data_IF_867566966425
#
_entry.id   IF_867566966425
#
_cell.length_a   1.000
_cell.length_b   1.000
_cell.length_c   1.000
_cell.angle_alpha   90.00
_cell.angle_beta   90.00
_cell.angle_gamma   90.00
#
_symmetry.space_group_name_H-M   'P 1'
#
loop_
_entity.id
_entity.type
_entity.pdbx_description
1 polymer ?
#
# COMPACT_ATOMS: atom_id res chain seq x y z
N UNK A 1 -1.30 1.43 18.81
CA UNK A 1 -0.04 2.02 18.80
C UNK A 1 0.34 3.00 17.60
N UNK A 2 0.51 4.53 18.88
CA UNK A 2 1.20 5.48 18.67
C UNK A 2 2.80 4.88 18.40
N UNK A 3 3.25 5.44 17.11
CA UNK A 3 4.50 5.11 16.60
C UNK A 3 4.72 6.75 16.80
N UNK A 4 6.15 6.76 17.79
CA UNK A 4 6.79 8.06 17.62
C UNK A 4 8.06 8.11 16.58
N UNK A 5 8.41 8.55 15.69
CA UNK A 5 9.49 8.28 14.70
C UNK A 5 9.68 9.61 15.25
N UNK A 6 11.01 10.04 15.42
CA UNK A 6 11.63 11.29 15.15
C UNK A 6 11.57 12.48 13.88
N UNK A 7 11.44 11.59 13.10
CA UNK A 7 11.22 12.16 11.63
C UNK A 7 10.18 10.85 10.62
N UNK A 8 9.14 10.41 10.85
CA UNK A 8 8.22 10.15 9.99
C UNK A 8 6.79 11.14 10.45
N UNK A 9 6.21 11.29 9.25
CA UNK A 9 4.67 12.15 9.68
C UNK A 9 3.94 11.07 9.14
N UNK A 10 2.86 11.08 10.12
CA UNK A 10 1.90 9.81 9.36
C UNK A 10 0.74 11.22 8.55
N UNK A 11 1.12 11.04 7.07
CA UNK A 11 0.57 12.00 6.21
C UNK A 11 -0.82 11.28 5.85
N UNK A 12 -1.41 10.48 6.58
CA UNK A 12 -3.02 10.36 6.28
C UNK A 12 -3.16 9.11 6.90
N UNK A 13 -4.88 9.57 7.77
CA UNK A 13 -5.39 8.06 8.47
C UNK A 13 -6.95 7.98 8.09
N UNK A 14 -7.26 6.82 7.91
CA UNK A 14 -8.57 6.54 7.45
C UNK A 14 -9.45 5.77 8.77
N UNK A 15 -10.59 5.79 9.22
CA UNK A 15 -11.02 5.11 10.10
C UNK A 15 -11.85 3.75 8.95
N UNK A 16 -11.64 2.96 9.65
CA UNK A 16 -12.39 1.33 8.68
C UNK A 16 -14.07 1.77 9.50
N UNK A 17 -15.22 1.39 8.54
CA UNK A 17 -16.78 1.37 8.64
C UNK A 17 -16.50 0.11 9.59
N UNK A 18 -17.27 0.63 10.54
CA UNK A 18 -17.87 -0.79 11.81
C UNK A 18 -18.33 -2.02 11.41
N UNK A 19 -18.48 -2.14 9.94
CA UNK A 19 -19.17 -3.43 9.67
C UNK A 19 -17.79 -3.81 8.28
N UNK A 20 -17.82 -5.26 8.30
CA UNK A 20 -16.59 -5.90 7.25
C UNK A 20 -16.39 -5.45 6.12
N UNK A 21 -16.84 -4.47 5.99
CA UNK A 21 -16.36 -3.26 4.62
C UNK A 21 -14.74 -4.13 4.20
N UNK A 22 -14.43 -4.26 3.41
CA UNK A 22 -13.24 -4.89 2.70
C UNK A 22 -12.35 -3.45 3.06
N UNK A 23 -10.81 -4.07 3.74
CA UNK A 23 -9.94 -2.37 3.81
C UNK A 23 -9.83 -1.81 2.34
N UNK A 24 -10.02 -2.38 1.45
CA UNK A 24 -9.93 -1.20 -0.23
C UNK A 24 -10.88 -0.03 -0.09
N UNK A 25 -12.05 -0.81 0.32
CA UNK A 25 -13.37 0.34 0.34
C UNK A 25 -13.01 1.51 1.54
N UNK A 26 -12.18 0.93 2.37
CA UNK A 26 -11.99 2.49 3.23
C UNK A 26 -11.08 3.10 2.40
N UNK A 27 -10.01 2.21 2.45
CA UNK A 27 -8.79 3.17 1.52
C UNK A 27 -9.53 3.84 0.62
N UNK A 28 -10.09 3.54 -0.25
CA UNK A 28 -10.91 4.63 -1.00
C UNK A 28 -11.43 6.06 -0.39
N UNK A 29 -12.19 5.91 0.99
CA UNK A 29 -12.30 7.47 1.79
C UNK A 29 -11.33 7.60 2.12
N UNK A 30 -10.02 7.66 2.11
CA UNK A 30 -8.54 8.04 2.48
C UNK A 30 -8.23 8.89 1.87
N UNK A 31 -7.79 10.02 2.27
CA UNK A 31 -6.88 11.61 1.62
C UNK A 31 -6.24 11.40 0.36
N UNK A 32 -5.38 10.25 0.70
CA UNK A 32 -4.11 9.59 0.18
C UNK A 32 -4.89 8.98 -1.58
N UNK A 33 -6.35 8.46 -1.07
CA UNK A 33 -6.54 8.16 -2.36
C UNK A 33 -8.14 8.83 -3.18
N UNK A 34 -7.97 9.76 -2.72
CA UNK A 34 -8.49 11.02 -2.93
C UNK A 34 -8.08 11.95 -3.49
N UNK A 35 -6.90 12.49 -3.10
CA UNK A 35 -5.81 13.62 -3.17
C UNK A 35 -4.79 13.41 -3.45
N UNK A 36 -3.83 12.16 -4.36
CA UNK A 36 -2.81 11.95 -4.62
C UNK A 36 -1.79 12.84 -4.47
N UNK A 37 -2.29 13.89 -5.92
CA UNK A 37 -0.93 14.48 -5.98
C UNK A 37 -0.86 15.88 -5.28
N UNK A 38 -2.00 16.29 -4.13
CA UNK A 38 -1.22 16.82 -3.12
C UNK A 38 -0.17 15.96 -2.12
N UNK A 39 -0.90 15.02 -2.03
CA UNK A 39 0.22 14.11 -0.75
C UNK A 39 1.55 13.60 -1.64
N UNK A 40 1.86 13.02 -2.46
CA UNK A 40 2.95 12.20 -3.30
C UNK A 40 3.32 13.51 -4.42
N UNK A 41 5.01 13.47 -4.17
CA UNK A 41 5.36 14.42 -5.65
C UNK A 41 5.38 13.21 -6.78
N UNK A 42 5.02 14.50 -7.92
CA UNK A 42 5.50 13.56 -9.01
C UNK A 42 6.19 12.59 -9.15
N UNK A 43 6.18 11.22 -9.93
CA UNK A 43 6.87 10.54 -9.84
C UNK A 43 7.22 9.20 -8.46
N UNK A 44 6.79 9.50 -8.04
CA UNK A 44 6.60 9.13 -6.08
C UNK A 44 5.44 8.15 -5.64
N UNK A 45 5.73 6.94 -5.35
CA UNK A 45 4.46 5.78 -5.15
C UNK A 45 4.87 5.19 -3.50
N UNK A 46 3.61 4.75 -3.41
CA UNK A 46 3.88 4.05 -2.07
C UNK A 46 3.45 2.59 -2.49
N UNK A 47 4.33 1.81 -1.57
CA UNK A 47 3.82 0.29 -1.57
C UNK A 47 2.93 0.11 -0.56
N UNK A 48 1.78 -0.91 -0.81
CA UNK A 48 0.30 -0.93 -0.19
C UNK A 48 0.43 -2.80 -0.22
N UNK A 49 -0.33 -3.06 0.79
CA UNK A 49 -0.90 -4.62 0.62
C UNK A 49 -1.60 -4.71 -0.49
N UNK A 50 -1.62 -6.36 -0.91
CA UNK A 50 -1.79 -6.47 -1.69
C UNK A 50 -3.69 -7.39 -1.94
N UNK A 51 -4.53 -6.57 -1.06
CA UNK A 51 -5.63 -6.00 -0.72
C UNK A 51 -6.38 -5.03 -1.50
N UNK A 52 -5.18 -3.80 -2.02
CA UNK A 52 -5.69 -3.03 -2.69
C UNK A 52 -5.70 -2.62 -3.98
N UNK A 53 -6.18 -1.97 -4.26
CA UNK A 53 -6.28 -1.84 -6.26
C UNK A 53 -5.25 -1.17 -6.52
N UNK A 54 -4.09 -1.46 -7.28
CA UNK A 54 -3.15 -1.00 -7.67
C UNK A 54 -3.28 0.10 -8.82
N UNK A 55 -2.87 1.08 -8.55
CA UNK A 55 -2.80 2.53 -9.66
C UNK A 55 -0.74 2.55 -9.50
N UNK A 56 -1.27 4.13 -10.40
CA UNK A 56 0.27 4.04 -11.18
C UNK A 56 0.87 4.79 -9.65
N UNK A 57 0.47 4.84 -8.32
CA UNK A 57 0.84 5.89 -7.22
C UNK A 57 0.94 4.78 -6.13
N UNK A 58 0.38 3.64 -6.43
CA UNK A 58 0.15 2.50 -5.50
C UNK A 58 0.25 1.01 -5.92
N UNK A 59 1.59 0.84 -5.35
CA UNK A 59 2.23 -0.41 -5.61
C UNK A 59 1.88 -1.81 -4.89
N UNK A 60 1.80 -2.67 -4.98
CA UNK A 60 1.86 -3.71 -4.42
C UNK A 60 1.74 -4.81 -4.90
N UNK A 61 2.35 -5.72 -4.13
CA UNK A 61 3.43 -7.11 -4.27
C UNK A 61 2.97 -8.14 -5.56
N UNK A 62 3.67 -8.70 -6.12
CA UNK A 62 2.84 -9.45 -7.17
C UNK A 62 2.22 -10.89 -6.71
N UNK A 63 1.20 -11.20 -7.40
CA UNK A 63 0.31 -12.66 -6.46
C UNK A 63 0.59 -13.56 -8.01
N UNK A 64 0.76 -15.28 -7.32
CA UNK A 64 1.07 -16.00 -8.27
C UNK A 64 -0.30 -16.33 -8.91
N UNK A 65 -0.80 -16.20 -10.11
CA UNK A 65 -2.18 -16.99 -10.55
C UNK A 65 -1.51 -18.52 -10.59
N UNK A 66 -3.27 -18.79 -10.66
CA UNK A 66 -3.65 -20.48 -10.60
C UNK A 66 -2.35 -21.42 -11.70
N UNK A 67 -2.56 -20.48 -13.05
CA UNK A 67 -1.60 -20.74 -14.01
C UNK A 67 -0.58 -20.42 -14.46
N UNK A 68 0.15 -19.61 -13.76
CA UNK A 68 1.65 -19.01 -13.65
C UNK A 68 2.67 -18.45 -12.15
N UNK A 69 3.02 -19.66 -12.06
CA UNK A 69 4.08 -19.00 -10.19
C UNK A 69 4.74 -17.53 -10.89
N UNK A 70 5.38 -16.76 -10.09
CA UNK A 70 5.94 -15.80 -9.85
C UNK A 70 7.60 -15.96 -10.77
N UNK A 71 7.62 -15.46 -11.23
CA UNK A 71 9.15 -14.62 -12.46
C UNK A 71 10.29 -14.95 -10.90
N UNK A 72 11.45 -14.92 -11.42
CA UNK A 72 12.76 -14.60 -10.78
C UNK A 72 12.44 -13.11 -10.17
N UNK A 73 12.56 -12.23 -10.86
CA UNK A 73 12.33 -11.04 -11.03
C UNK A 73 11.14 -10.53 -9.74
N UNK A 74 10.06 -10.91 -10.24
CA UNK A 74 8.78 -10.54 -9.17
C UNK A 74 9.26 -11.47 -7.18
N UNK A 75 9.75 -12.39 -7.37
CA UNK A 75 10.17 -13.44 -6.44
C UNK A 75 11.02 -12.35 -5.84
N UNK A 76 12.56 -11.57 -6.55
CA UNK A 76 13.47 -10.62 -5.79
C UNK A 76 12.62 -9.54 -5.38
N UNK A 77 11.29 -8.76 -6.14
CA UNK A 77 10.65 -8.08 -6.08
C UNK A 77 10.24 -8.22 -4.34
N UNK A 78 9.17 -8.83 -4.38
CA UNK A 78 8.58 -9.28 -3.20
C UNK A 78 9.30 -9.88 -1.94
N UNK A 79 10.58 -10.32 -2.06
CA UNK A 79 11.70 -10.12 -1.32
C UNK A 79 12.12 -9.09 -0.46
N UNK A 80 12.25 -8.11 -1.37
CA UNK A 80 12.14 -6.87 -0.98
C UNK A 80 11.61 -5.69 0.08
N UNK A 81 10.24 -6.52 -0.52
CA UNK A 81 9.69 -5.40 -0.22
C UNK A 81 8.89 -6.43 1.51
N UNK A 82 9.67 -7.24 1.33
CA UNK A 82 8.63 -8.13 3.11
C UNK A 82 10.00 -7.76 3.95
N UNK A 83 10.99 -6.98 3.51
CA UNK A 83 11.93 -6.10 4.51
C UNK A 83 11.51 -4.88 5.31
N UNK A 84 10.90 -3.93 4.32
CA UNK A 84 10.46 -3.04 4.15
C UNK A 84 9.01 -3.06 5.13
N UNK A 85 9.00 -3.96 6.04
CA UNK A 85 7.52 -3.89 6.51
C UNK A 85 8.33 -3.97 8.18
N UNK A 86 8.16 -2.57 8.41
CA UNK A 86 8.20 -1.87 10.11
C UNK A 86 7.30 -2.99 11.37
N UNK A 87 7.95 -4.00 12.05
CA UNK A 87 7.09 -4.80 13.03
C UNK A 87 7.04 -3.98 14.05
#
# INVERSE_FOLDING_TARGET
LIIMPHNLLVADYGLGHPRSVHNAYAFQGMQIAQDVEHLLPQGHWIWVDSAYPTQTWCIVPFKATRMAGLSRGQKEYNKHLSKVHTS
#
